data_IF_724020527989
#
_entry.id   IF_724020527989
#
_cell.length_a   1.000
_cell.length_b   1.000
_cell.length_c   1.000
_cell.angle_alpha   90.00
_cell.angle_beta   90.00
_cell.angle_gamma   90.00
#
_symmetry.space_group_name_H-M   'P 1'
#
loop_
_entity.id
_entity.type
_entity.pdbx_description
1 polymer ?
#
# COMPACT_ATOMS: atom_id res chain seq x y z
N UNK A 1 14.80 13.17 15.93
CA UNK A 1 13.43 12.42 16.31
C UNK A 1 13.47 10.98 15.90
N UNK A 2 13.39 10.96 14.42
CA UNK A 2 12.65 9.27 13.85
C UNK A 2 13.45 8.57 14.42
N UNK A 3 14.97 8.28 14.58
CA UNK A 3 15.41 6.94 15.33
C UNK A 3 14.76 6.52 16.62
N UNK A 4 14.27 7.80 17.77
CA UNK A 4 13.89 7.46 18.65
C UNK A 4 12.83 6.96 18.40
N UNK A 5 11.72 7.34 17.97
CA UNK A 5 10.19 6.52 17.72
C UNK A 5 10.60 5.39 17.18
N UNK A 6 11.81 4.95 16.28
CA UNK A 6 11.77 3.93 15.39
C UNK A 6 12.33 2.66 16.44
N UNK A 7 13.42 3.23 17.31
CA UNK A 7 13.75 2.36 18.26
C UNK A 7 12.92 2.13 19.63
N UNK A 8 12.01 2.63 19.71
CA UNK A 8 10.41 2.32 20.93
C UNK A 8 11.34 2.44 22.29
N UNK A 9 12.14 3.19 22.41
CA UNK A 9 12.98 3.06 23.87
C UNK A 9 12.12 4.14 24.68
N UNK A 10 11.36 5.38 24.57
CA UNK A 10 10.96 6.28 25.01
C UNK A 10 9.78 6.27 24.85
N UNK A 11 8.76 6.62 26.19
CA UNK A 11 7.36 7.31 25.98
C UNK A 11 7.49 8.56 25.94
N UNK A 12 8.46 9.40 26.39
CA UNK A 12 8.68 10.47 26.35
C UNK A 12 8.85 11.44 25.21
N UNK A 13 8.93 11.03 23.90
CA UNK A 13 8.47 11.87 22.43
C UNK A 13 7.64 12.98 22.57
N UNK A 14 6.43 12.42 23.43
CA UNK A 14 5.75 13.43 23.23
C UNK A 14 6.18 15.21 24.42
N UNK A 15 7.02 14.81 25.15
CA UNK A 15 7.36 15.41 26.07
C UNK A 15 8.16 16.79 25.10
N UNK A 16 8.95 16.00 24.47
CA UNK A 16 10.43 16.45 23.23
C UNK A 16 10.34 17.18 22.16
N UNK A 17 8.83 16.99 21.45
CA UNK A 17 8.73 17.43 20.18
C UNK A 17 9.10 18.43 19.96
N UNK A 18 8.76 19.87 21.02
CA UNK A 18 8.94 21.25 20.94
C UNK A 18 10.86 21.45 20.93
N UNK A 19 11.42 20.14 21.23
CA UNK A 19 12.97 20.90 20.95
C UNK A 19 13.49 20.55 19.50
N UNK A 20 12.72 19.84 18.09
CA UNK A 20 12.59 19.62 17.35
C UNK A 20 12.19 20.68 16.15
N UNK A 21 10.84 21.96 16.80
CA UNK A 21 10.45 22.79 16.15
C UNK A 21 11.65 24.01 15.95
N UNK A 22 12.26 23.90 14.25
CA UNK A 22 13.17 24.83 14.02
C UNK A 22 12.74 25.98 12.64
N UNK A 23 13.95 26.70 12.38
CA UNK A 23 13.44 27.63 11.59
C UNK A 23 12.63 27.20 10.11
N UNK A 24 12.63 25.94 9.74
CA UNK A 24 12.43 25.60 8.48
C UNK A 24 10.80 24.56 9.17
N UNK A 25 11.21 24.31 10.45
CA UNK A 25 9.84 23.50 11.12
C UNK A 25 8.86 24.27 11.71
N UNK A 26 8.18 24.50 11.88
CA UNK A 26 7.11 25.56 12.55
C UNK A 26 6.09 25.32 13.44
N UNK A 27 5.60 24.25 13.15
CA UNK A 27 4.71 23.24 14.47
C UNK A 27 5.40 21.90 14.76
N UNK A 28 5.01 21.13 15.50
CA UNK A 28 5.46 20.06 16.69
C UNK A 28 5.04 19.04 15.49
N UNK A 29 3.47 19.17 15.16
CA UNK A 29 2.67 17.98 13.90
C UNK A 29 3.84 18.13 12.60
N UNK A 30 3.99 19.60 12.11
CA UNK A 30 4.99 19.50 11.32
C UNK A 30 6.64 18.70 11.55
N UNK A 31 7.04 18.66 12.71
CA UNK A 31 8.27 18.02 13.04
C UNK A 31 7.70 16.18 13.37
N UNK A 32 6.67 15.69 13.79
CA UNK A 32 6.16 14.44 13.98
C UNK A 32 5.79 13.90 12.41
N UNK A 33 5.27 14.77 11.63
CA UNK A 33 5.27 14.46 10.16
C UNK A 33 6.73 14.32 9.26
N UNK A 34 7.76 15.28 9.45
CA UNK A 34 9.15 14.88 8.94
C UNK A 34 9.24 13.99 9.57
N UNK A 35 9.54 13.31 10.63
CA UNK A 35 10.08 11.96 11.25
C UNK A 35 9.19 10.82 10.88
N UNK A 36 8.42 10.87 10.70
CA UNK A 36 7.21 9.70 9.88
C UNK A 36 7.60 9.53 8.65
N UNK A 37 8.51 10.36 8.09
CA UNK A 37 8.44 10.62 6.38
C UNK A 37 10.10 9.79 6.62
N UNK A 38 10.88 10.27 7.50
CA UNK A 38 12.06 9.53 7.61
C UNK A 38 11.83 8.37 7.96
N UNK A 39 10.75 8.03 8.56
CA UNK A 39 11.46 6.22 9.26
C UNK A 39 10.32 5.84 8.02
N UNK A 40 9.45 6.17 7.21
CA UNK A 40 8.78 5.95 6.09
C UNK A 40 9.80 5.14 5.06
N UNK A 41 10.87 6.55 4.74
CA UNK A 41 11.65 6.09 4.01
C UNK A 41 12.53 5.26 4.40
N UNK A 42 13.08 4.92 5.42
CA UNK A 42 13.80 3.82 6.45
C UNK A 42 13.17 2.61 5.81
N UNK A 43 11.84 2.19 5.96
CA UNK A 43 11.46 1.44 5.46
C UNK A 43 11.41 0.97 4.58
N UNK A 44 10.84 1.54 3.07
CA UNK A 44 11.00 0.94 2.31
C UNK A 44 12.44 0.90 1.64
N UNK A 45 12.95 1.78 2.32
CA UNK A 45 14.41 1.06 1.76
C UNK A 45 15.36 -0.16 2.37
N UNK A 46 14.36 -0.71 3.13
CA UNK A 46 15.05 -2.07 3.97
C UNK A 46 13.96 -2.79 3.04
N UNK A 47 15.53 -3.88 2.71
CA UNK A 47 15.78 -4.64 1.61
C UNK A 47 14.83 -5.77 2.77
N UNK A 48 14.86 -6.06 3.70
CA UNK A 48 13.99 -7.31 4.10
C UNK A 48 12.68 -7.10 4.16
N UNK A 49 12.24 -5.92 4.58
CA UNK A 49 10.57 -5.19 4.34
C UNK A 49 10.32 -5.38 2.89
N UNK A 50 10.79 -4.83 2.17
CA UNK A 50 10.95 -4.90 0.61
C UNK A 50 10.72 -6.67 0.43
N UNK A 51 11.25 -7.66 0.76
CA UNK A 51 11.44 -8.80 0.27
C UNK A 51 10.09 -9.73 1.21
N UNK A 52 10.29 -8.90 2.29
CA UNK A 52 8.83 -10.15 3.14
C UNK A 52 7.10 -9.31 1.95
N UNK A 53 7.40 -8.13 2.10
CA UNK A 53 6.12 -7.29 0.98
C UNK A 53 5.53 -8.38 0.15
N UNK A 54 6.53 -8.16 -1.13
CA UNK A 54 7.14 -8.65 -2.52
C UNK A 54 6.72 -10.27 -1.86
N UNK A 55 7.06 -10.99 -1.15
CA UNK A 55 6.48 -12.47 -1.04
C UNK A 55 4.81 -12.42 -1.02
N UNK A 56 4.48 -11.68 0.21
CA UNK A 56 3.27 -11.82 0.75
C UNK A 56 2.37 -11.60 -0.27
N UNK A 57 2.24 -10.28 -1.61
CA UNK A 57 2.05 -10.72 -2.72
C UNK A 57 2.07 -11.02 -3.63
N UNK A 58 3.19 -11.82 -3.63
CA UNK A 58 3.07 -12.98 -4.69
C UNK A 58 2.43 -14.35 -4.37
N UNK A 59 2.32 -14.72 -2.77
CA UNK A 59 1.48 -15.40 -2.15
C UNK A 59 -0.24 -15.85 -1.73
N UNK A 60 -0.64 -14.44 -1.70
CA UNK A 60 -1.75 -14.28 -1.47
C UNK A 60 -2.01 -12.60 -1.41
N UNK A 61 -1.91 -11.96 -2.55
CA UNK A 61 -2.45 -10.86 -3.02
C UNK A 61 -3.90 -11.40 -4.12
N UNK A 62 -5.47 -10.83 -3.59
CA UNK A 62 -6.05 -11.04 -4.38
C UNK A 62 -6.05 -9.78 -5.32
N UNK A 63 -6.88 -10.07 -6.77
CA UNK A 63 -6.67 -8.99 -7.78
C UNK A 63 -9.04 -8.86 -7.77
N UNK A 64 -9.27 -7.52 -7.37
CA UNK A 64 -10.62 -7.00 -7.79
C UNK A 64 -10.40 -6.28 -8.82
N UNK A 65 -11.86 -6.44 -9.69
CA UNK A 65 -11.98 -5.27 -11.06
C UNK A 65 -13.38 -4.95 -10.73
N UNK A 66 -13.83 -3.59 -11.06
CA UNK A 66 -14.94 -3.28 -11.34
C UNK A 66 -14.49 -2.30 -12.35
N UNK A 67 -16.11 -2.09 -13.16
CA UNK A 67 -16.37 -1.28 -13.73
C UNK A 67 -15.97 0.43 -13.79
N UNK A 68 -15.11 1.29 -14.58
CA UNK A 68 -14.95 2.79 -14.36
C UNK A 68 -16.35 3.16 -14.40
N UNK A 69 -16.63 4.42 -13.23
CA UNK A 69 -18.04 5.01 -13.05
C UNK A 69 -18.22 5.49 -14.34
N UNK A 70 -19.45 4.98 -14.91
CA UNK A 70 -20.09 5.65 -16.43
C UNK A 70 -19.69 4.87 -17.58
N UNK A 71 -18.93 3.94 -17.42
CA UNK A 71 -18.40 3.31 -18.61
C UNK A 71 -18.73 1.78 -18.83
N UNK A 72 -20.20 1.53 -17.85
CA UNK A 72 -20.76 0.18 -17.80
C UNK A 72 -21.04 -0.28 -19.00
N UNK A 73 -21.73 0.75 -19.60
CA UNK A 73 -21.91 -0.23 -21.07
C UNK A 73 -20.78 -0.54 -22.19
N UNK A 74 -20.28 0.41 -22.27
CA UNK A 74 -18.50 0.32 -22.78
C UNK A 74 -18.20 -0.94 -22.87
N UNK A 75 -18.28 -1.15 -21.10
CA UNK A 75 -16.97 -2.36 -20.90
C UNK A 75 -17.88 -3.66 -20.71
N UNK A 76 -19.05 -3.59 -21.52
CA UNK A 76 -20.51 -5.04 -21.15
C UNK A 76 -19.34 -6.34 -21.84
N UNK A 77 -18.46 -6.10 -22.78
CA UNK A 77 -17.35 -7.60 -23.07
C UNK A 77 -16.57 -7.30 -22.00
N UNK A 78 -16.41 -6.89 -21.13
CA UNK A 78 -15.54 -7.16 -19.64
C UNK A 78 -16.80 -7.63 -18.32
N UNK A 79 -18.11 -7.76 -18.91
CA UNK A 79 -19.06 -8.30 -17.56
C UNK A 79 -18.42 -8.89 -16.57
N UNK A 80 -17.83 -10.44 -16.95
CA UNK A 80 -17.51 -11.30 -16.17
C UNK A 80 -16.84 -10.76 -15.05
N UNK A 81 -16.00 -9.40 -14.91
CA UNK A 81 -15.07 -9.13 -14.21
C UNK A 81 -15.46 -7.87 -13.76
N UNK A 82 -16.90 -7.59 -13.91
CA UNK A 82 -17.17 -6.20 -12.96
C UNK A 82 -17.40 -6.26 -11.50
N UNK A 83 -17.49 -7.23 -11.08
CA UNK A 83 -17.20 -7.90 -9.25
C UNK A 83 -16.58 -9.30 -8.93
N UNK A 84 -15.39 -8.85 -9.36
CA UNK A 84 -14.37 -9.82 -9.77
C UNK A 84 -13.06 -9.75 -8.53
N UNK A 85 -13.07 -11.22 -7.77
CA UNK A 85 -12.82 -11.16 -6.57
C UNK A 85 -11.88 -12.43 -6.21
N UNK A 86 -10.64 -12.91 -6.73
CA UNK A 86 -10.08 -13.93 -7.02
C UNK A 86 -8.49 -13.53 -5.84
N UNK A 87 -7.81 -15.19 -5.67
CA UNK A 87 -6.43 -14.61 -5.35
C UNK A 87 -5.56 -15.08 -6.64
N UNK A 88 -4.73 -14.11 -6.95
CA UNK A 88 -3.82 -13.08 -7.90
C UNK A 88 -2.90 -14.78 -8.36
N UNK A 89 -2.53 -15.37 -7.05
CA UNK A 89 -1.90 -16.67 -7.93
C UNK A 89 -1.83 -17.76 -8.10
N UNK A 90 -3.59 -18.10 -8.37
CA UNK A 90 -4.27 -19.40 -8.85
C UNK A 90 -4.68 -18.81 -10.03
N UNK A 91 -4.86 -17.52 -10.54
CA UNK A 91 -5.56 -16.95 -11.90
C UNK A 91 -4.77 -17.43 -13.05
N UNK A 92 -5.93 -18.47 -13.87
CA UNK A 92 -5.44 -18.67 -15.22
C UNK A 92 -4.74 -17.39 -15.65
N UNK A 93 -3.85 -17.59 -16.86
CA UNK A 93 -3.01 -16.44 -17.72
C UNK A 93 -4.31 -15.64 -18.42
N UNK A 94 -4.82 -16.54 -19.28
CA UNK A 94 -5.87 -15.75 -19.69
C UNK A 94 -7.08 -14.70 -19.33
N UNK A 95 -7.22 -14.88 -17.75
CA UNK A 95 -8.50 -13.79 -17.25
C UNK A 95 -7.63 -12.96 -16.94
N UNK A 96 -6.12 -13.26 -16.22
CA UNK A 96 -5.61 -11.68 -16.18
C UNK A 96 -5.17 -11.10 -16.59
N UNK A 97 -4.75 -11.19 -18.34
CA UNK A 97 -4.77 -10.83 -19.76
C UNK A 97 -6.13 -10.22 -19.93
N UNK A 98 -7.47 -10.54 -20.00
CA UNK A 98 -8.50 -9.90 -20.50
C UNK A 98 -9.05 -8.80 -19.08
N UNK A 99 -8.28 -9.24 -17.94
CA UNK A 99 -8.64 -8.13 -16.60
C UNK A 99 -8.17 -6.77 -17.26
N UNK A 100 -6.26 -7.10 -17.68
CA UNK A 100 -5.55 -6.18 -17.98
C UNK A 100 -5.47 -5.36 -19.15
N UNK A 101 -6.34 -6.01 -20.16
CA UNK A 101 -6.50 -5.15 -20.93
C UNK A 101 -7.98 -4.26 -20.98
N UNK A 102 -8.58 -4.78 -20.33
CA UNK A 102 -10.09 -3.46 -19.74
C UNK A 102 -9.49 -2.91 -18.82
N UNK A 103 -8.61 -2.40 -18.12
CA UNK A 103 -7.91 -1.79 -17.50
C UNK A 103 -7.47 -0.86 -18.29
N UNK A 104 -6.41 -1.04 -18.93
CA UNK A 104 -5.55 -0.69 -20.00
C UNK A 104 -6.50 0.17 -21.17
N UNK A 105 -7.51 -0.28 -21.51
CA UNK A 105 -8.36 0.54 -22.33
C UNK A 105 -9.59 1.41 -21.63
N UNK A 106 -9.39 1.41 -20.37
CA UNK A 106 -9.82 2.85 -19.24
C UNK A 106 -11.25 2.23 -19.11
N UNK A 107 -11.61 0.77 -18.95
CA UNK A 107 -12.82 0.16 -19.01
C UNK A 107 -12.96 -0.34 -17.43
N UNK A 108 -12.03 -1.02 -16.88
CA UNK A 108 -12.33 -1.11 -15.42
C UNK A 108 -10.94 -0.77 -14.73
N UNK A 109 -11.26 -1.10 -12.97
CA UNK A 109 -10.53 -0.16 -12.44
C UNK A 109 -10.38 -1.44 -11.77
N UNK A 110 -8.71 -1.64 -11.51
CA UNK A 110 -8.22 -2.88 -10.94
C UNK A 110 -7.59 -2.64 -9.71
N UNK A 111 -7.75 -3.50 -8.95
CA UNK A 111 -6.83 -3.34 -7.77
C UNK A 111 -6.20 -4.53 -6.71
N UNK A 112 -5.03 -4.51 -6.55
CA UNK A 112 -4.54 -5.95 -6.13
C UNK A 112 -3.66 -5.61 -4.85
N UNK A 113 -4.36 -6.33 -4.06
CA UNK A 113 -3.82 -5.97 -2.47
C UNK A 113 -3.74 -7.51 -1.67
N UNK A 114 -2.95 -7.96 -0.74
CA UNK A 114 -2.81 -8.92 -0.08
C UNK A 114 -3.78 -8.63 0.93
N UNK A 115 -3.86 -9.27 1.92
CA UNK A 115 -4.12 -9.36 3.28
C UNK A 115 -3.40 -7.96 4.07
N UNK A 116 -4.08 -6.47 4.27
CA UNK A 116 -3.63 -5.68 4.84
C UNK A 116 -3.18 -5.60 6.41
N UNK A 117 -3.91 -6.50 7.27
CA UNK A 117 -3.69 -6.59 8.90
C UNK A 117 -2.27 -7.99 8.45
N UNK A 118 -2.30 -9.03 7.96
CA UNK A 118 -1.05 -9.85 7.35
C UNK A 118 0.00 -8.70 6.96
N UNK A 119 -0.18 -7.63 6.01
CA UNK A 119 0.94 -6.99 5.69
C UNK A 119 1.41 -6.41 6.85
N UNK A 120 0.78 -5.74 7.40
CA UNK A 120 1.47 -4.43 8.91
C UNK A 120 1.80 -5.60 9.81
N UNK A 121 1.75 -7.15 10.06
CA UNK A 121 2.63 -8.38 10.90
C UNK A 121 3.78 -8.72 10.51
N UNK A 122 3.75 -8.60 8.93
CA UNK A 122 5.01 -9.27 8.44
C UNK A 122 6.08 -8.07 8.29
N UNK A 123 5.52 -6.79 8.72
CA UNK A 123 6.40 -5.82 8.75
C UNK A 123 6.95 -5.44 9.94
N UNK A 124 6.03 -6.09 10.95
CA UNK A 124 6.21 -5.35 12.57
C UNK A 124 7.14 -6.70 13.32
N UNK A 125 7.44 -7.56 12.89
CA UNK A 125 8.25 -8.48 13.26
C UNK A 125 9.67 -9.20 12.21
#
# INVERSE_FOLDING_TARGET
MAKIIMGQKDITIANRVSEFVTGEINTEDEALQGARDIIAEWVNENKRARNSIRTLFSRSAIMHSKPVRGKKEEADKYKDYFEFSEPLNKMPSHRVLAILRGEHEGLLNIHIQPDEEKAIETLGT
#
